data_IF_124713679607
#
_entry.id   IF_124713679607
#
_cell.length_a   1.000
_cell.length_b   1.000
_cell.length_c   1.000
_cell.angle_alpha   90.00
_cell.angle_beta   90.00
_cell.angle_gamma   90.00
#
_symmetry.space_group_name_H-M   'P 1'
#
loop_
_entity.id
_entity.type
_entity.pdbx_description
1 polymer ?
#
# COMPACT_ATOMS: atom_id res chain seq x y z
N UNK A 1 25.48 16.09 0.21
CA UNK A 1 25.01 16.90 0.96
C UNK A 1 23.51 16.94 0.34
N UNK A 2 23.32 17.05 -0.98
CA UNK A 2 22.04 17.41 -2.00
C UNK A 2 20.90 15.83 -2.14
N UNK A 3 21.59 14.85 -2.05
CA UNK A 3 20.99 13.71 -2.02
C UNK A 3 20.22 13.09 -0.01
N UNK A 4 20.75 13.97 0.89
CA UNK A 4 20.47 13.98 1.87
C UNK A 4 19.57 15.22 1.89
N UNK A 5 19.41 15.92 1.63
CA UNK A 5 18.39 17.33 1.44
C UNK A 5 17.29 17.02 0.55
N UNK A 6 17.04 16.05 -0.48
CA UNK A 6 16.29 15.77 -1.31
C UNK A 6 15.14 14.70 -0.84
N UNK A 7 15.87 14.30 0.05
CA UNK A 7 15.37 12.66 1.14
C UNK A 7 14.76 13.05 2.25
N UNK A 8 14.98 14.62 2.24
CA UNK A 8 14.15 15.05 4.10
C UNK A 8 15.24 14.59 5.44
N UNK A 9 16.30 14.38 4.82
CA UNK A 9 17.15 14.24 5.72
C UNK A 9 18.32 15.28 6.69
N UNK A 10 17.95 16.86 5.88
CA UNK A 10 19.05 17.26 5.54
C UNK A 10 19.30 18.07 7.51
N UNK A 11 18.42 17.80 8.53
CA UNK A 11 18.73 18.38 9.93
C UNK A 11 19.00 16.94 10.12
N UNK A 12 19.56 15.43 9.60
CA UNK A 12 19.71 14.13 10.32
C UNK A 12 20.94 13.45 9.98
N UNK A 13 21.83 14.63 8.96
CA UNK A 13 22.98 14.41 8.61
C UNK A 13 24.11 13.40 9.93
N UNK A 14 24.33 14.48 10.97
CA UNK A 14 24.89 13.88 11.82
C UNK A 14 24.40 13.02 12.82
N UNK A 15 23.11 12.68 12.87
CA UNK A 15 22.67 11.61 13.82
C UNK A 15 23.01 10.65 13.09
N UNK A 16 23.12 9.95 15.09
CA UNK A 16 23.43 8.49 14.93
C UNK A 16 22.10 7.58 14.90
N UNK A 17 22.32 5.92 13.94
CA UNK A 17 21.74 5.39 13.59
C UNK A 17 19.91 5.22 14.31
N UNK A 18 20.54 4.55 16.04
CA UNK A 18 19.29 4.28 16.85
C UNK A 18 18.48 5.75 17.23
N UNK A 19 19.31 6.62 16.78
CA UNK A 19 18.18 8.33 17.06
C UNK A 19 17.67 8.38 15.62
N UNK A 20 17.43 8.00 14.82
CA UNK A 20 16.80 7.80 13.68
C UNK A 20 15.02 7.77 13.86
N UNK A 21 13.96 8.07 13.79
CA UNK A 21 12.80 7.64 13.58
C UNK A 21 12.48 6.23 12.47
N UNK A 22 11.57 5.52 12.24
CA UNK A 22 11.88 3.94 11.35
C UNK A 22 11.27 5.27 9.86
N UNK A 23 10.70 6.04 9.82
CA UNK A 23 11.08 6.79 8.27
C UNK A 23 11.72 7.49 7.86
N UNK A 24 12.59 7.84 8.95
CA UNK A 24 13.92 8.56 8.56
C UNK A 24 15.26 7.36 8.33
N UNK A 25 14.76 6.15 9.14
CA UNK A 25 15.80 5.34 8.42
C UNK A 25 15.66 4.28 7.54
N UNK A 26 14.24 4.84 6.74
CA UNK A 26 13.81 4.19 5.45
C UNK A 26 14.68 4.54 4.53
N UNK A 27 14.63 6.10 4.33
CA UNK A 27 15.18 7.75 3.90
C UNK A 27 16.03 7.23 3.31
N UNK A 28 17.15 7.05 4.35
CA UNK A 28 18.51 6.77 4.51
C UNK A 28 19.20 5.49 4.07
N UNK A 29 18.37 4.41 3.98
CA UNK A 29 18.49 3.34 3.17
C UNK A 29 18.49 3.53 1.77
N UNK A 30 17.46 4.58 1.22
CA UNK A 30 17.34 4.74 0.24
C UNK A 30 18.50 5.89 -0.31
N UNK A 31 18.88 6.33 0.47
CA UNK A 31 19.97 7.18 0.23
C UNK A 31 21.31 6.74 -0.28
N UNK A 32 21.42 5.72 0.93
CA UNK A 32 22.36 4.86 0.62
C UNK A 32 22.26 3.96 -0.90
N UNK A 33 21.86 3.64 -1.13
CA UNK A 33 21.39 2.88 -2.04
C UNK A 33 21.40 3.62 -3.52
N UNK A 34 21.03 4.86 -3.17
CA UNK A 34 21.38 5.71 -4.45
C UNK A 34 22.80 6.09 -4.98
N UNK A 35 23.56 6.10 -4.21
CA UNK A 35 25.24 6.62 -4.09
C UNK A 35 26.05 5.38 -4.95
N UNK A 36 25.40 4.26 -5.23
CA UNK A 36 26.12 3.77 -5.80
C UNK A 36 25.41 3.94 -7.73
N UNK A 37 24.77 4.83 -7.80
CA UNK A 37 23.76 5.01 -8.80
C UNK A 37 23.16 4.03 -9.71
N UNK A 38 22.63 3.26 -8.90
CA UNK A 38 21.94 1.96 -9.72
C UNK A 38 20.96 2.03 -10.83
N UNK A 39 21.23 1.30 -11.65
CA UNK A 39 19.25 1.22 -12.90
C UNK A 39 18.87 0.23 -12.77
N UNK A 40 19.03 0.20 -11.18
CA UNK A 40 17.02 -0.38 -10.58
C UNK A 40 17.64 -0.42 -9.01
N UNK A 41 16.38 0.02 -8.69
CA UNK A 41 16.02 -0.22 -7.34
C UNK A 41 14.66 -0.99 -6.71
N UNK A 42 14.94 -1.59 -5.92
CA UNK A 42 14.36 -2.89 -4.93
C UNK A 42 13.81 -2.50 -3.88
N UNK A 43 12.32 -2.06 -3.33
CA UNK A 43 11.88 -1.47 -2.49
C UNK A 43 10.91 -2.75 -1.97
N UNK A 44 11.32 -3.17 -0.75
CA UNK A 44 10.71 -4.39 -0.32
C UNK A 44 9.88 -4.08 0.92
N UNK A 45 8.49 -4.26 0.72
CA UNK A 45 8.12 -3.46 1.65
C UNK A 45 8.38 -2.71 3.09
N UNK A 46 8.85 -1.33 1.84
CA UNK A 46 9.54 0.09 2.75
C UNK A 46 8.60 0.50 3.71
N UNK A 47 7.53 0.79 3.68
CA UNK A 47 6.81 1.20 4.32
C UNK A 47 6.24 0.48 5.84
N UNK A 48 6.47 -0.48 5.98
CA UNK A 48 6.52 -1.56 7.34
C UNK A 48 6.71 -0.77 8.47
N UNK A 49 5.43 -0.77 9.27
CA UNK A 49 5.60 -0.09 10.98
C UNK A 49 5.60 0.94 10.50
N UNK A 50 5.35 1.99 9.56
CA UNK A 50 5.44 3.49 9.80
C UNK A 50 3.66 3.91 10.05
N UNK A 51 4.15 4.83 10.70
CA UNK A 51 2.58 6.05 10.98
C UNK A 51 2.64 6.62 9.49
N UNK A 52 0.95 6.90 9.41
CA UNK A 52 1.04 7.25 8.24
C UNK A 52 1.50 8.58 7.55
N UNK A 53 2.10 9.83 8.47
CA UNK A 53 2.87 10.49 7.76
C UNK A 53 4.52 10.22 7.42
N UNK A 54 4.89 9.28 8.82
CA UNK A 54 5.99 8.69 7.58
C UNK A 54 6.26 7.58 6.51
N UNK A 55 4.94 6.98 6.30
CA UNK A 55 4.23 6.58 5.17
C UNK A 55 4.26 7.45 3.89
N UNK A 56 3.47 8.52 4.36
CA UNK A 56 3.58 10.01 2.77
C UNK A 56 4.93 10.18 2.56
N UNK A 57 5.34 10.61 3.55
CA UNK A 57 6.91 11.20 3.32
C UNK A 57 7.93 10.25 2.77
N UNK A 58 7.59 8.93 2.85
CA UNK A 58 8.32 8.01 2.17
C UNK A 58 7.67 7.58 0.56
N UNK A 59 6.81 7.68 0.10
CA UNK A 59 6.07 8.04 -1.41
C UNK A 59 6.05 9.14 -2.02
N UNK A 60 6.42 10.37 -1.29
CA UNK A 60 6.82 11.34 -1.60
C UNK A 60 7.99 11.26 -2.26
N UNK A 61 9.03 10.57 -1.37
CA UNK A 61 10.34 10.72 -1.65
C UNK A 61 10.90 9.74 -2.82
N UNK A 62 9.67 8.40 -2.91
CA UNK A 62 9.75 7.45 -4.11
C UNK A 62 9.45 8.21 -5.42
N UNK A 63 8.10 8.90 -5.03
CA UNK A 63 7.79 9.36 -6.58
C UNK A 63 8.63 10.57 -6.81
N UNK A 64 9.71 11.30 -6.29
CA UNK A 64 10.18 12.41 -6.40
C UNK A 64 11.69 12.02 -7.33
N UNK A 65 11.97 10.99 -7.37
CA UNK A 65 13.24 9.84 -7.88
C UNK A 65 12.82 9.56 -9.36
N UNK A 66 11.80 10.00 -9.76
CA UNK A 66 11.46 10.07 -11.19
C UNK A 66 11.95 11.19 -11.90
N UNK A 67 12.21 12.45 -10.88
CA UNK A 67 12.24 13.80 -11.25
C UNK A 67 13.84 14.42 -11.86
N UNK A 68 14.43 13.14 -10.14
CA UNK A 68 15.68 13.75 -9.85
C UNK A 68 16.75 12.49 -10.01
N UNK A 69 16.16 10.90 -10.29
CA UNK A 69 17.00 10.15 -10.72
C UNK A 69 16.31 9.37 -12.14
N UNK A 70 16.30 10.17 -13.01
CA UNK A 70 15.30 9.34 -14.28
C UNK A 70 15.78 8.43 -14.66
N UNK A 71 17.14 7.56 -14.71
CA UNK A 71 17.73 7.11 -15.24
C UNK A 71 17.49 5.30 -14.22
N UNK A 72 16.87 5.61 -13.46
CA UNK A 72 16.58 4.55 -12.53
C UNK A 72 15.54 4.15 -12.91
N UNK A 73 15.27 2.80 -13.17
CA UNK A 73 13.92 2.02 -12.67
C UNK A 73 13.74 1.23 -11.24
N UNK A 74 12.17 1.68 -10.70
CA UNK A 74 12.27 1.49 -9.50
C UNK A 74 11.23 0.28 -9.23
N UNK A 75 11.22 -0.99 -8.44
CA UNK A 75 10.85 -1.69 -8.49
C UNK A 75 10.21 -1.93 -6.69
N UNK A 76 8.75 -1.68 -6.37
CA UNK A 76 8.32 -1.61 -5.13
C UNK A 76 7.11 -2.90 -5.02
N UNK A 77 7.81 -3.74 -3.76
CA UNK A 77 7.06 -4.98 -3.65
C UNK A 77 6.08 -4.36 -2.19
N UNK A 78 4.99 -4.64 -2.32
CA UNK A 78 3.84 -4.41 -1.15
C UNK A 78 2.54 -5.13 -1.28
N UNK A 79 1.71 -5.28 -0.12
CA UNK A 79 0.60 -5.77 -0.22
C UNK A 79 -0.66 -4.98 0.14
N UNK A 80 -0.29 -4.05 0.36
CA UNK A 80 -1.12 -2.22 0.44
C UNK A 80 -1.15 -1.48 -0.84
N UNK A 81 -2.35 -1.26 -1.26
CA UNK A 81 -2.51 -0.85 -2.35
C UNK A 81 -2.48 1.06 -2.19
N UNK A 82 -2.61 1.47 -0.86
CA UNK A 82 -2.10 2.75 -0.65
C UNK A 82 -0.59 2.96 -0.20
N UNK A 83 -0.10 2.34 -0.38
CA UNK A 83 1.36 2.37 -0.53
C UNK A 83 2.11 2.56 -2.00
N UNK A 84 1.41 2.43 -2.90
CA UNK A 84 1.59 2.33 -4.49
C UNK A 84 1.92 4.40 -4.74
N UNK A 85 2.66 4.58 -5.22
CA UNK A 85 3.51 6.18 -5.90
C UNK A 85 2.93 6.29 -6.90
N UNK A 86 2.11 7.82 -6.79
CA UNK A 86 1.40 8.41 -7.89
C UNK A 86 2.12 8.18 -9.06
N UNK A 87 3.27 7.97 -9.21
CA UNK A 87 4.68 7.63 -10.05
C UNK A 87 4.23 5.93 -10.94
N UNK A 88 3.70 5.43 -10.31
CA UNK A 88 3.43 4.01 -10.37
C UNK A 88 3.16 3.60 -12.16
N UNK A 89 4.05 3.07 -12.66
CA UNK A 89 3.47 3.40 -13.81
C UNK A 89 2.78 1.84 -14.78
N UNK A 90 3.55 0.71 -14.13
CA UNK A 90 3.26 -0.69 -14.32
C UNK A 90 3.07 -1.47 -13.27
N UNK A 91 2.16 -2.79 -13.31
CA UNK A 91 1.86 -3.49 -11.56
C UNK A 91 2.08 -5.39 -12.53
N UNK A 92 2.35 -5.77 -11.16
CA UNK A 92 2.34 -7.22 -11.66
C UNK A 92 2.01 -7.89 -9.81
N UNK A 93 0.47 -8.22 -10.06
CA UNK A 93 -0.37 -9.10 -9.21
C UNK A 93 0.07 -10.62 -9.34
N UNK A 94 0.38 -11.14 -8.21
CA UNK A 94 1.35 -12.50 -7.83
C UNK A 94 0.24 -13.22 -7.02
N UNK A 95 -0.48 -14.46 -7.15
CA UNK A 95 -1.05 -14.97 -6.08
C UNK A 95 -0.47 -16.63 -6.17
N UNK A 96 -0.41 -17.47 -4.85
CA UNK A 96 0.18 -18.68 -5.08
C UNK A 96 1.33 -19.25 -5.93
N UNK A 97 2.25 -18.09 -5.75
CA UNK A 97 3.33 -17.93 -6.88
C UNK A 97 2.97 -17.91 -8.02
N UNK A 98 2.16 -17.19 -8.67
CA UNK A 98 1.48 -17.32 -10.12
C UNK A 98 1.12 -15.57 -10.46
N UNK A 99 1.54 -15.29 -11.69
CA UNK A 99 0.86 -14.12 -11.96
C UNK A 99 -0.72 -14.12 -12.20
N UNK A 100 -1.01 -13.37 -11.59
CA UNK A 100 -2.81 -13.40 -12.22
C UNK A 100 -2.87 -12.38 -12.73
N UNK A 101 -2.22 -11.33 -12.84
CA UNK A 101 -2.31 -9.98 -14.23
C UNK A 101 -0.75 -8.99 -13.76
N UNK A 102 -0.71 -8.73 -14.92
CA UNK A 102 0.43 -7.59 -15.25
C UNK A 102 0.42 -7.12 -16.44
N UNK A 103 0.68 -5.40 -16.35
CA UNK A 103 0.65 -4.34 -17.36
C UNK A 103 0.47 -2.93 -16.79
N UNK A 104 0.25 -2.43 -17.62
CA UNK A 104 -0.32 -1.04 -17.09
C UNK A 104 -1.07 -0.66 -15.30
N UNK A 105 -0.68 -0.14 -14.37
CA UNK A 105 -0.42 -0.18 -13.24
C UNK A 105 -2.59 0.14 -12.98
N UNK A 106 -3.07 0.88 -13.88
CA UNK A 106 -4.67 1.04 -14.10
C UNK A 106 -5.28 0.22 -14.75
N UNK A 107 -4.86 -0.75 -15.57
CA UNK A 107 -5.67 -1.74 -15.97
C UNK A 107 -5.16 -3.27 -15.66
N UNK A 108 -4.62 -3.03 -14.63
CA UNK A 108 -4.10 -4.37 -13.76
C UNK A 108 -4.43 -4.13 -11.92
N UNK A 109 -4.69 -3.08 -11.14
CA UNK A 109 -4.99 -2.56 -9.95
C UNK A 109 -6.36 -2.46 -10.42
N UNK A 110 -7.53 -3.63 -10.04
CA UNK A 110 -8.47 -3.81 -10.41
C UNK A 110 -9.16 -4.52 -9.13
N UNK A 111 -10.89 -3.98 -8.92
CA UNK A 111 -11.50 -4.74 -7.45
C UNK A 111 -11.59 -6.03 -8.07
N UNK A 112 -11.66 -6.69 -9.94
CA UNK A 112 -11.39 -8.19 -10.20
C UNK A 112 -10.61 -8.43 -9.64
N UNK A 113 -8.71 -8.13 -10.64
CA UNK A 113 -7.42 -8.60 -10.25
C UNK A 113 -7.28 -8.50 -9.10
N UNK A 114 -7.56 -8.08 -8.18
CA UNK A 114 -7.29 -7.18 -6.72
C UNK A 114 -8.00 -8.27 -6.13
N UNK A 115 -9.19 -8.57 -6.30
CA UNK A 115 -10.64 -9.91 -5.34
C UNK A 115 -9.94 -11.30 -5.80
N UNK A 116 -9.50 -11.39 -7.06
CA UNK A 116 -8.49 -12.77 -7.50
C UNK A 116 -7.39 -13.39 -6.73
N UNK A 117 -6.81 -11.72 -6.60
CA UNK A 117 -5.09 -12.16 -6.07
C UNK A 117 -5.13 -12.27 -4.56
N UNK A 118 -6.23 -11.74 -3.88
CA UNK A 118 -6.31 -11.28 -1.94
C UNK A 118 -7.19 -12.84 -1.91
N UNK A 119 -8.62 -13.46 -2.87
CA UNK A 119 -9.08 -14.45 -2.69
C UNK A 119 -10.25 -13.70 -1.55
N UNK A 120 -10.35 -12.68 -2.21
CA UNK A 120 -11.41 -11.67 -0.92
C UNK A 120 -11.88 -10.56 -1.38
N UNK A 121 -13.70 -9.97 -1.30
CA UNK A 121 -14.14 -9.45 -1.82
C UNK A 121 -13.45 -8.02 -1.77
N UNK A 122 -12.67 -7.00 -2.58
CA UNK A 122 -11.93 -5.91 -2.62
C UNK A 122 -13.03 -5.03 -3.10
N UNK A 123 -13.05 -3.79 -3.01
CA UNK A 123 -13.14 -2.79 -3.69
C UNK A 123 -12.04 -1.75 -4.33
N UNK A 124 -11.79 -1.27 -5.06
CA UNK A 124 -10.50 -0.57 -5.36
C UNK A 124 -10.76 0.55 -5.92
N UNK A 125 -10.33 1.59 -5.31
CA UNK A 125 -10.60 3.23 -5.62
C UNK A 125 -9.34 3.42 -6.38
N UNK A 126 -9.56 4.34 -7.43
CA UNK A 126 -8.30 5.12 -7.82
C UNK A 126 -8.38 6.47 -8.10
N UNK A 127 -8.10 7.51 -6.68
CA UNK A 127 -8.90 8.48 -6.84
C UNK A 127 -7.49 9.65 -6.79
N UNK A 128 -7.24 11.00 -7.22
CA UNK A 128 -6.21 11.65 -7.11
C UNK A 128 -4.92 11.22 -7.08
N UNK A 129 -4.80 10.42 -7.88
CA UNK A 129 -3.69 9.52 -8.51
C UNK A 129 -2.95 8.49 -7.45
N UNK A 130 -3.84 8.27 -6.64
CA UNK A 130 -3.91 7.37 -5.28
C UNK A 130 -4.41 6.24 -5.87
N UNK A 131 -4.49 5.10 -5.26
CA UNK A 131 -5.05 3.63 -5.05
C UNK A 131 -5.38 3.41 -3.42
N UNK A 132 -6.63 2.91 -2.98
CA UNK A 132 -7.26 2.45 -1.97
C UNK A 132 -8.18 1.48 -2.29
N UNK A 133 -8.30 0.53 -1.40
CA UNK A 133 -8.46 -0.42 -1.48
C UNK A 133 -9.20 -0.85 -0.16
N UNK A 134 -10.37 -1.28 -0.18
CA UNK A 134 -11.42 -1.64 0.94
C UNK A 134 -12.25 -2.62 0.82
N UNK A 135 -12.43 -3.55 2.19
CA UNK A 135 -12.69 -5.11 2.31
C UNK A 135 -14.28 -4.77 1.78
N UNK A 136 -15.03 -5.67 0.47
CA UNK A 136 -16.42 -5.07 0.33
C UNK A 136 -17.23 -5.95 1.71
N UNK A 137 -18.34 -5.04 2.28
CA UNK A 137 -18.99 -5.77 3.06
C UNK A 137 -20.45 -6.68 2.44
N UNK A 138 -19.89 -7.85 2.89
CA UNK A 138 -21.11 -9.10 2.61
C UNK A 138 -22.05 -8.11 3.47
N UNK A 139 -23.63 -8.04 3.42
CA UNK A 139 -24.31 -7.38 4.47
C UNK A 139 -25.22 -9.04 4.54
N UNK A 140 -24.56 -9.55 5.56
CA UNK A 140 -25.19 -10.96 5.86
C UNK A 140 -26.80 -10.66 6.36
N UNK A 141 -27.54 -10.52 6.08
CA UNK A 141 -28.88 -10.55 6.00
C UNK A 141 -29.53 -10.89 7.46
N UNK A 142 -28.94 -10.48 8.25
CA UNK A 142 -30.07 -10.93 9.83
C UNK A 142 -31.10 -11.27 8.96
N UNK A 143 -31.57 -12.66 8.69
CA UNK A 143 -32.87 -13.11 8.27
C UNK A 143 -33.02 -13.74 10.17
N UNK A 144 -34.32 -13.52 10.35
CA UNK A 144 -35.50 -13.76 10.89
C UNK A 144 -34.87 -14.76 12.71
N UNK A 145 -34.80 -13.88 13.82
CA UNK A 145 -34.76 -14.33 14.98
C UNK A 145 -36.29 -13.32 15.79
N UNK A 146 -37.43 -13.30 14.76
CA UNK A 146 -38.73 -12.92 14.89
C UNK A 146 -39.59 -13.75 15.38
N UNK A 147 -39.72 -14.54 14.56
CA UNK A 147 -41.03 -15.50 14.19
C UNK A 147 -41.14 -16.59 15.24
N UNK A 148 -40.35 -17.36 16.18
CA UNK A 148 -40.44 -17.90 17.18
C UNK A 148 -41.00 -17.69 18.78
N UNK A 149 -41.38 -16.28 19.01
CA UNK A 149 -41.74 -15.51 20.11
C UNK A 149 -43.72 -15.30 19.94
N UNK A 150 -43.71 -15.76 19.10
CA UNK A 150 -45.38 -15.20 18.85
C UNK A 150 -46.44 -16.25 19.17
N UNK A 151 -45.97 -17.65 19.13
CA UNK A 151 -46.93 -19.13 18.79
C UNK A 151 -46.74 -18.98 20.15
N UNK A 152 -46.49 -19.00 21.69
CA UNK A 152 -46.35 -19.39 22.81
C UNK A 152 -46.84 -18.67 23.92
N UNK A 153 -47.59 -17.65 23.34
CA UNK A 153 -49.28 -17.05 24.57
C UNK A 153 -50.64 -16.73 24.26
N UNK A 154 -50.59 -17.87 23.11
CA UNK A 154 -52.46 -17.92 23.16
C UNK A 154 -52.99 -19.75 23.60
N UNK A 155 -52.45 -20.48 23.98
CA UNK A 155 -52.20 -21.34 24.57
C UNK A 155 -52.40 -21.82 26.14
N UNK A 156 -52.40 -20.85 27.01
CA UNK A 156 -53.00 -20.56 28.47
C UNK A 156 -53.64 -19.44 28.94
N UNK A 157 -54.67 -19.51 28.02
CA UNK A 157 -56.15 -19.13 28.93
C UNK A 157 -57.51 -19.69 27.65
N UNK A 158 -57.21 -20.70 28.54
CA UNK A 158 -58.82 -21.32 28.21
C UNK A 158 -59.15 -22.38 29.59
#
# INVERSE_FOLDING_TARGET
DELIDNLGLAGKAESRWPNLSQGERGRALIARSLIAEPRLLLLDEPSTGLDVAAREQLLETIDSLEATHPRIASILVTHHLEELPSTTTHALLIAHGTIVASGSALEVVTSENVTAAFEHPIDVEYRDERWGARARRVRRVRESVRESTQDSVEEEVA
#
